data_IF_971398710528
#
_entry.id   IF_971398710528
#
_cell.length_a   1.000
_cell.length_b   1.000
_cell.length_c   1.000
_cell.angle_alpha   90.00
_cell.angle_beta   90.00
_cell.angle_gamma   90.00
#
_symmetry.space_group_name_H-M   'P 1'
#
loop_
_entity.id
_entity.type
_entity.pdbx_description
1 polymer ?
#
# COMPACT_ATOMS: atom_id res chain seq x y z
N UNK A 1 16.46 -1.66 -27.91
CA UNK A 1 16.46 -2.57 -26.34
C UNK A 1 16.53 -1.29 -25.53
N UNK A 2 16.70 -0.16 -25.59
CA UNK A 2 16.06 1.59 -24.66
C UNK A 2 14.74 1.42 -24.55
N UNK A 3 13.69 1.16 -25.59
CA UNK A 3 12.33 0.79 -25.89
C UNK A 3 11.75 -0.25 -24.63
N UNK A 4 12.57 -1.37 -24.60
CA UNK A 4 11.96 -2.38 -23.29
C UNK A 4 11.77 -2.00 -22.02
N UNK A 5 13.31 -1.13 -21.53
CA UNK A 5 13.30 -0.41 -20.07
C UNK A 5 12.06 0.48 -19.95
N UNK A 6 12.02 1.23 -21.10
CA UNK A 6 10.81 2.15 -20.95
C UNK A 6 9.11 1.49 -21.15
N UNK A 7 9.37 0.01 -21.23
CA UNK A 7 7.89 -0.42 -21.37
C UNK A 7 7.55 -1.29 -20.01
N UNK A 8 8.68 -1.26 -19.48
CA UNK A 8 9.13 -1.99 -18.20
C UNK A 8 9.04 -0.76 -16.82
N UNK A 9 9.09 0.57 -17.05
CA UNK A 9 9.23 1.64 -16.67
C UNK A 9 7.80 1.70 -16.04
N UNK A 10 6.76 1.61 -17.55
CA UNK A 10 5.10 1.70 -17.22
C UNK A 10 4.67 0.93 -16.62
N UNK A 11 5.19 0.12 -16.89
CA UNK A 11 4.33 -1.64 -16.51
C UNK A 11 4.88 -1.80 -15.06
N UNK A 12 5.85 -1.34 -14.37
CA UNK A 12 5.95 -1.12 -13.04
C UNK A 12 4.94 0.08 -12.34
N UNK A 13 5.23 0.90 -13.48
CA UNK A 13 4.16 2.47 -12.61
C UNK A 13 2.70 1.74 -12.85
N UNK A 14 2.28 1.17 -13.64
CA UNK A 14 0.74 0.71 -13.46
C UNK A 14 0.30 0.09 -12.42
N UNK A 15 1.15 -1.20 -11.86
CA UNK A 15 1.69 -2.13 -10.94
C UNK A 15 1.74 -1.18 -9.73
N UNK A 16 2.33 -0.30 -9.84
CA UNK A 16 2.42 0.74 -8.44
C UNK A 16 0.92 1.13 -7.99
N UNK A 17 0.38 1.60 -9.68
CA UNK A 17 -0.92 2.57 -9.48
C UNK A 17 -2.29 1.64 -9.05
N UNK A 18 -2.07 0.43 -9.19
CA UNK A 18 -2.93 -0.68 -8.57
C UNK A 18 -2.68 -0.36 -6.66
N UNK A 19 -2.10 -0.88 -6.71
CA UNK A 19 -1.54 -1.23 -5.63
C UNK A 19 -1.58 0.09 -4.66
N UNK A 20 -1.95 1.46 -5.20
CA UNK A 20 -1.80 2.53 -4.27
C UNK A 20 -3.79 2.46 -4.22
N UNK A 21 -4.02 2.29 -5.23
CA UNK A 21 -5.53 2.56 -5.24
C UNK A 21 -5.95 1.16 -4.35
N UNK A 22 -5.63 0.35 -4.03
CA UNK A 22 -6.14 -0.41 -3.31
C UNK A 22 -5.48 0.03 -1.83
N UNK A 23 -4.35 0.57 -1.47
CA UNK A 23 -4.04 0.63 -0.61
C UNK A 23 -5.31 1.85 -0.10
N UNK A 24 -5.29 2.90 -0.71
CA UNK A 24 -6.18 4.27 -0.68
C UNK A 24 -8.15 3.39 -0.08
N UNK A 25 -7.84 2.11 -0.85
CA UNK A 25 -9.11 1.87 -0.48
C UNK A 25 -9.93 1.77 0.82
N UNK A 26 -8.66 0.73 1.19
CA UNK A 26 -8.77 0.28 2.33
C UNK A 26 -8.58 1.11 3.47
N UNK A 27 -7.76 2.03 3.43
CA UNK A 27 -7.69 3.18 4.73
C UNK A 27 -9.12 3.79 4.35
N UNK A 28 -9.89 4.12 3.58
CA UNK A 28 -10.98 4.67 3.40
C UNK A 28 -11.89 4.24 3.90
N UNK A 29 -12.23 2.29 3.74
CA UNK A 29 -12.88 2.02 4.15
C UNK A 29 -12.94 2.23 6.02
N UNK A 30 -11.37 1.61 6.24
CA UNK A 30 -11.44 1.72 7.36
C UNK A 30 -11.56 2.91 8.34
N UNK A 31 -11.67 4.18 7.80
CA UNK A 31 -12.21 5.32 8.46
C UNK A 31 -13.72 4.75 8.30
N UNK A 32 -14.17 4.72 7.52
CA UNK A 32 -15.51 4.74 7.56
C UNK A 32 -16.44 3.45 8.56
N UNK A 33 -15.42 2.57 8.42
CA UNK A 33 -16.21 1.30 9.53
C UNK A 33 -16.10 2.03 11.13
N UNK A 34 -15.15 3.09 11.10
CA UNK A 34 -14.26 3.49 12.55
C UNK A 34 -15.24 4.67 12.90
N UNK A 35 -16.19 5.80 11.83
CA UNK A 35 -16.78 6.60 12.10
C UNK A 35 -18.56 6.21 12.19
N UNK A 36 -18.69 4.99 10.71
CA UNK A 36 -20.01 4.77 11.23
C UNK A 36 -21.21 3.96 11.94
N UNK A 37 -19.98 3.58 12.98
CA UNK A 37 -20.59 2.84 14.14
C UNK A 37 -20.48 3.81 15.33
N UNK A 38 -21.43 3.30 16.69
CA UNK A 38 -21.60 3.85 17.96
C UNK A 38 -20.21 2.89 18.28
N UNK A 39 -19.16 2.43 17.58
CA UNK A 39 -18.17 1.94 17.78
C UNK A 39 -17.10 2.45 19.52
N UNK A 40 -17.06 3.45 19.29
CA UNK A 40 -16.18 4.53 20.01
C UNK A 40 -17.10 4.28 21.39
N UNK A 41 -18.77 4.07 21.46
CA UNK A 41 -19.27 3.54 23.19
C UNK A 41 -19.12 2.86 23.43
N UNK A 42 -18.55 1.49 22.49
CA UNK A 42 -18.15 -0.04 22.93
C UNK A 42 -17.43 -0.04 23.69
N UNK A 43 -17.25 0.09 25.15
CA UNK A 43 -16.22 -0.93 26.38
C UNK A 43 -14.90 -1.28 25.98
N UNK A 44 -14.59 -1.33 27.18
CA UNK A 44 -12.71 -1.01 27.45
C UNK A 44 -12.27 -2.68 26.64
N UNK A 45 -12.75 -3.54 26.29
CA UNK A 45 -12.62 -4.76 26.06
C UNK A 45 -12.33 -4.58 24.05
N UNK A 46 -12.85 -3.78 23.72
CA UNK A 46 -12.74 -3.50 22.16
C UNK A 46 -11.28 -2.53 22.18
N UNK A 47 -10.52 -1.80 22.55
CA UNK A 47 -9.33 -1.32 22.64
C UNK A 47 -8.29 -1.96 22.02
N UNK A 48 -8.27 -3.04 22.68
CA UNK A 48 -6.74 -3.54 21.82
C UNK A 48 -6.97 -3.97 20.22
N UNK A 49 -7.95 -3.96 20.24
CA UNK A 49 -8.33 -4.62 18.55
C UNK A 49 -8.14 -3.38 17.83
N UNK A 50 -8.48 -2.36 18.67
CA UNK A 50 -8.29 -1.05 17.39
C UNK A 50 -6.82 -0.63 17.08
N UNK A 51 -5.99 -0.92 18.14
CA UNK A 51 -4.89 -1.15 18.39
C UNK A 51 -3.87 -1.78 17.09
N UNK A 52 -4.73 -2.92 16.33
CA UNK A 52 -4.13 -3.33 15.39
C UNK A 52 -4.47 -2.62 14.17
N UNK A 53 -5.64 -1.36 14.05
CA UNK A 53 -5.42 -0.59 13.01
C UNK A 53 -4.53 0.23 12.62
N UNK A 54 -3.76 0.39 13.76
CA UNK A 54 -2.43 1.68 13.69
C UNK A 54 -1.88 0.79 13.15
N UNK A 55 -1.05 -0.55 13.34
CA UNK A 55 -0.08 -0.71 12.36
C UNK A 55 -0.61 -1.84 10.81
N UNK A 56 -1.67 -1.67 10.70
CA UNK A 56 -2.22 -1.57 9.15
C UNK A 56 -1.93 -0.16 8.61
N UNK A 57 -2.09 1.04 9.37
CA UNK A 57 -2.17 2.25 8.61
C UNK A 57 -0.66 2.90 8.48
N UNK A 58 0.13 2.18 9.12
CA UNK A 58 1.77 2.54 9.76
C UNK A 58 2.08 2.02 8.03
N UNK A 59 1.65 0.67 8.07
CA UNK A 59 2.10 -0.30 6.48
C UNK A 59 1.42 0.26 5.36
N UNK A 60 0.23 0.58 5.34
CA UNK A 60 -0.16 0.60 4.29
C UNK A 60 0.45 2.29 3.86
N UNK A 61 0.40 3.50 4.68
CA UNK A 61 1.48 4.39 4.80
C UNK A 61 2.68 4.28 4.03
N UNK A 62 3.44 3.53 4.23
CA UNK A 62 4.60 2.99 3.75
C UNK A 62 4.79 2.72 2.92
N UNK A 63 3.47 1.88 2.21
CA UNK A 63 3.49 1.41 0.91
C UNK A 63 3.28 2.31 -0.55
N UNK A 64 1.87 3.23 0.25
CA UNK A 64 2.07 4.91 -0.19
C UNK A 64 3.16 5.44 -0.44
N UNK A 65 4.00 5.36 0.43
CA UNK A 65 5.49 6.31 0.32
C UNK A 65 6.03 5.88 -1.00
N UNK A 66 6.70 4.31 -0.92
CA UNK A 66 6.54 3.50 -2.11
C UNK A 66 6.45 4.08 -2.95
N UNK A 67 4.67 3.79 -3.66
CA UNK A 67 4.51 4.29 -4.50
C UNK A 67 4.88 5.48 -5.04
N UNK A 68 4.99 6.62 -4.32
CA UNK A 68 5.83 7.99 -4.93
C UNK A 68 6.92 7.71 -5.89
N UNK A 69 8.17 6.95 -4.57
CA UNK A 69 9.00 6.86 -5.33
C UNK A 69 8.81 6.19 -6.48
N UNK A 70 8.15 5.21 -7.28
CA UNK A 70 8.16 4.59 -8.41
C UNK A 70 7.64 5.38 -9.44
N UNK A 71 6.37 6.09 -9.45
CA UNK A 71 6.19 7.27 -9.93
C UNK A 71 7.31 8.30 -10.15
N UNK A 72 7.89 8.96 -9.19
CA UNK A 72 8.92 9.72 -9.42
C UNK A 72 10.04 9.41 -10.43
N UNK A 73 10.60 8.33 -10.30
CA UNK A 73 11.47 7.54 -11.17
C UNK A 73 10.62 7.58 -12.42
N UNK A 74 9.31 6.91 -12.94
CA UNK A 74 8.78 6.96 -13.92
C UNK A 74 8.62 7.92 -14.59
N UNK A 75 8.47 9.24 -13.92
CA UNK A 75 8.65 10.66 -14.57
C UNK A 75 9.99 10.71 -14.70
N UNK A 76 11.58 10.40 -14.55
CA UNK A 76 12.53 10.82 -14.17
C UNK A 76 13.04 10.18 -15.83
N UNK A 77 12.70 8.75 -15.75
CA UNK A 77 12.51 7.95 -17.45
C UNK A 77 12.23 8.18 -18.67
N UNK A 78 11.09 9.62 -18.62
CA UNK A 78 10.97 10.13 -19.41
C UNK A 78 11.83 11.45 -20.12
N UNK A 79 12.55 11.75 -18.88
CA UNK A 79 13.44 12.86 -19.05
C UNK A 79 14.96 12.62 -19.76
N UNK A 80 15.24 11.45 -19.37
CA UNK A 80 16.33 10.65 -19.39
C UNK A 80 16.07 9.46 -20.40
N UNK A 81 15.10 9.36 -21.80
CA UNK A 81 14.51 8.74 -22.62
C UNK A 81 15.55 7.84 -23.30
N UNK A 82 16.86 8.86 -23.53
CA UNK A 82 17.57 8.87 -24.60
C UNK A 82 19.05 8.19 -24.01
N UNK A 83 19.40 7.90 -22.52
CA UNK A 83 20.33 7.67 -21.81
C UNK A 83 19.87 6.62 -21.47
N UNK A 84 20.42 5.28 -22.27
CA UNK A 84 20.36 3.81 -21.90
C UNK A 84 20.64 3.43 -20.59
N UNK A 85 21.92 4.07 -19.93
CA UNK A 85 22.40 3.27 -18.53
C UNK A 85 21.56 4.38 -17.28
N UNK A 86 21.06 5.55 -17.81
CA UNK A 86 19.98 6.04 -16.60
C UNK A 86 18.85 5.37 -16.75
N UNK A 87 18.03 4.87 -17.42
CA UNK A 87 17.02 4.04 -18.17
C UNK A 87 17.57 2.48 -17.27
N UNK A 88 18.35 2.23 -17.30
CA UNK A 88 18.71 0.75 -16.54
C UNK A 88 18.95 1.05 -14.71
N UNK A 89 19.93 2.18 -14.08
CA UNK A 89 19.24 2.77 -12.71
C UNK A 89 18.23 3.16 -12.34
N UNK A 90 17.04 3.71 -13.08
CA UNK A 90 15.66 3.66 -13.16
C UNK A 90 14.68 2.79 -12.70
N UNK A 91 15.11 2.04 -13.83
CA UNK A 91 14.24 0.01 -13.90
C UNK A 91 14.34 -0.26 -12.51
N UNK A 92 15.49 -0.78 -12.40
CA UNK A 92 16.30 -1.47 -10.71
C UNK A 92 15.59 -0.45 -9.72
N UNK A 93 15.97 1.16 -9.44
CA UNK A 93 15.16 1.69 -8.11
C UNK A 93 13.62 1.32 -8.42
N UNK A 94 12.51 1.47 -9.94
CA UNK A 94 11.59 0.95 -9.41
C UNK A 94 11.09 -0.41 -9.09
N UNK A 95 12.14 -1.56 -9.41
CA UNK A 95 11.73 -2.61 -9.26
C UNK A 95 11.88 -2.77 -7.84
N UNK A 96 12.51 -2.32 -7.10
CA UNK A 96 12.99 -2.38 -5.34
C UNK A 96 12.03 -1.54 -5.06
N UNK A 97 11.48 -0.64 -5.33
CA UNK A 97 10.49 0.30 -4.61
C UNK A 97 9.03 -0.30 -4.65
N UNK A 98 8.78 -0.69 -6.36
CA UNK A 98 7.64 -1.71 -6.28
C UNK A 98 7.66 -2.93 -5.45
N UNK A 99 8.66 -3.54 -5.47
CA UNK A 99 8.85 -4.96 -4.47
C UNK A 99 8.68 -4.58 -3.01
N UNK A 100 9.12 -3.66 -2.01
CA UNK A 100 8.69 -2.85 -1.05
C UNK A 100 7.09 -2.63 -0.92
N UNK A 101 7.11 -1.46 -1.85
CA UNK A 101 5.63 -1.35 -1.77
C UNK A 101 4.34 -2.53 -1.63
N UNK A 102 4.59 -3.41 -2.31
CA UNK A 102 3.82 -4.75 -2.24
C UNK A 102 4.28 -5.89 -0.69
N UNK A 103 5.32 -5.55 -0.10
CA UNK A 103 5.75 -6.06 0.76
C UNK A 103 4.57 -5.47 1.74
N UNK A 104 4.94 -3.99 1.86
CA UNK A 104 4.26 -3.50 3.08
C UNK A 104 2.69 -3.48 2.86
N UNK A 105 2.07 -3.61 1.63
CA UNK A 105 0.88 -3.83 1.42
C UNK A 105 0.15 -5.28 1.74
N UNK A 106 1.16 -6.12 1.57
CA UNK A 106 0.47 -7.79 2.49
C UNK A 106 0.94 -7.38 3.30
N UNK A 107 1.82 -6.85 4.19
CA UNK A 107 1.79 -6.57 5.75
C UNK A 107 0.38 -6.15 6.06
N UNK A 108 0.13 -4.56 5.43
CA UNK A 108 -0.63 -3.89 5.70
C UNK A 108 -2.04 -4.75 5.85
N UNK A 109 -2.69 -5.42 5.12
CA UNK A 109 -3.31 -6.39 4.41
C UNK A 109 -3.53 -7.47 5.73
N UNK A 110 -2.73 -7.94 6.18
CA UNK A 110 -2.43 -9.13 6.86
C UNK A 110 -2.87 -8.35 8.78
N UNK A 111 -2.50 -7.65 8.80
CA UNK A 111 -3.04 -6.75 10.04
C UNK A 111 -4.44 -6.42 9.53
N UNK A 112 -5.07 -5.89 8.82
CA UNK A 112 -6.89 -5.67 8.89
C UNK A 112 -7.52 -7.17 8.64
N UNK A 113 -6.56 -8.13 8.14
CA UNK A 113 -7.22 -9.63 8.31
C UNK A 113 -7.51 -10.08 9.29
N UNK A 114 -6.22 -9.65 10.29
CA UNK A 114 -6.11 -10.62 11.99
C UNK A 114 -7.48 -9.72 12.38
N UNK A 115 -7.39 -8.30 12.32
CA UNK A 115 -8.34 -7.69 13.03
C UNK A 115 -9.87 -7.86 12.56
N UNK A 116 -9.91 -8.41 11.29
CA UNK A 116 -11.17 -8.49 10.89
C UNK A 116 -11.46 -10.10 11.31
N UNK A 117 -10.95 -11.01 11.72
CA UNK A 117 -10.70 -12.42 12.21
C UNK A 117 -10.94 -12.19 13.89
N UNK A 118 -10.58 -11.96 14.57
CA UNK A 118 -10.73 -10.57 15.94
C UNK A 118 -11.98 -10.18 16.13
N UNK A 119 -12.88 -9.39 15.21
CA UNK A 119 -13.81 -8.94 14.86
C UNK A 119 -14.59 -9.59 14.91
N UNK A 120 -14.73 -10.99 14.09
CA UNK A 120 -15.88 -11.66 13.71
C UNK A 120 -15.48 -12.83 15.20
N UNK A 121 -14.75 -14.00 15.45
CA UNK A 121 -14.32 -14.18 16.43
C UNK A 121 -15.55 -13.44 18.03
N UNK A 122 -14.85 -12.33 18.23
CA UNK A 122 -16.02 -11.61 19.37
C UNK A 122 -17.29 -11.12 19.20
N UNK A 123 -17.26 -10.50 18.19
CA UNK A 123 -19.01 -10.36 17.61
C UNK A 123 -19.91 -11.65 17.30
N UNK A 124 -19.47 -12.98 17.29
CA UNK A 124 -20.00 -14.06 17.16
C UNK A 124 -20.54 -14.77 18.71
N UNK A 125 -19.88 -14.18 19.96
CA UNK A 125 -19.73 -14.39 21.12
C UNK A 125 -20.70 -13.78 22.23
N UNK A 126 -21.40 -12.58 21.27
CA UNK A 126 -22.65 -11.95 21.52
C UNK A 126 -24.01 -12.48 21.36
#
# INVERSE_FOLDING_TARGET
MSLQYYKDIKSAESKALRVLILSLSIVILSFLVIFGNDYIDTVQEYRIIYSAFIGGWISLSVSIFNANRVFKNAVEAELHSDQKDMLLIIILSCRRYLKKQVIWFNVGVSFFGIWLLLFLTLGMYK
#
